data_IF_564783289155
#
_entry.id   IF_564783289155
#
_cell.length_a   1.000
_cell.length_b   1.000
_cell.length_c   1.000
_cell.angle_alpha   90.00
_cell.angle_beta   90.00
_cell.angle_gamma   90.00
#
_symmetry.space_group_name_H-M   'P 1'
#
loop_
_entity.id
_entity.type
_entity.pdbx_description
1 polymer ?
#
# COMPACT_ATOMS: atom_id res chain seq x y z
N UNK A 1 16.60 -10.85 -12.78
CA UNK A 1 17.21 -10.00 -11.95
C UNK A 1 18.27 -10.83 -11.01
N UNK A 2 19.51 -10.04 -11.02
CA UNK A 2 20.69 -10.60 -10.15
C UNK A 2 20.19 -9.50 -8.61
N UNK A 3 20.73 -10.16 -7.94
CA UNK A 3 20.54 -9.28 -5.93
C UNK A 3 21.12 -7.73 -6.31
N UNK A 4 21.82 -7.47 -6.74
CA UNK A 4 22.32 -6.10 -7.49
C UNK A 4 20.67 -5.36 -7.53
N UNK A 5 19.87 -5.74 -8.74
CA UNK A 5 19.13 -5.30 -9.40
C UNK A 5 17.92 -4.96 -8.32
N UNK A 6 17.80 -6.19 -7.67
CA UNK A 6 16.86 -5.62 -6.43
C UNK A 6 17.12 -5.45 -5.40
N UNK A 7 18.39 -5.49 -5.03
CA UNK A 7 18.92 -3.98 -3.73
C UNK A 7 18.59 -3.11 -4.47
N UNK A 8 18.91 -2.34 -5.46
CA UNK A 8 19.19 -1.16 -6.10
C UNK A 8 16.64 -0.71 -5.70
N UNK A 9 16.51 -1.71 -6.54
CA UNK A 9 14.86 -1.70 -7.41
C UNK A 9 14.29 -1.43 -5.70
N UNK A 10 14.80 -2.17 -4.59
CA UNK A 10 13.85 -2.57 -3.69
C UNK A 10 14.54 -0.93 -2.64
N UNK A 11 15.53 -0.37 -2.85
CA UNK A 11 15.91 1.05 -2.27
C UNK A 11 15.41 2.39 -2.91
N UNK A 12 14.79 2.21 -4.48
CA UNK A 12 13.98 3.13 -5.26
C UNK A 12 12.56 3.19 -4.47
N UNK A 13 12.03 1.92 -4.28
CA UNK A 13 10.67 1.64 -4.06
C UNK A 13 10.67 2.17 -2.47
N UNK A 14 11.20 1.74 -1.70
CA UNK A 14 11.58 2.40 -0.19
C UNK A 14 11.65 3.61 -0.27
N UNK A 15 12.32 4.57 -1.01
CA UNK A 15 12.54 6.08 -1.26
C UNK A 15 11.20 6.57 -1.77
N UNK A 16 10.40 6.02 -2.78
CA UNK A 16 9.20 6.82 -3.65
C UNK A 16 8.10 6.54 -3.28
N UNK A 17 8.33 5.44 -2.49
CA UNK A 17 6.61 4.69 -1.75
C UNK A 17 5.93 6.15 -0.91
N UNK A 18 6.77 6.57 0.11
CA UNK A 18 6.50 7.76 0.91
C UNK A 18 6.45 9.14 0.72
N UNK A 19 6.74 9.21 -1.00
CA UNK A 19 6.69 10.23 -1.82
C UNK A 19 5.53 10.59 -2.36
N UNK A 20 4.91 11.31 -2.62
CA UNK A 20 3.57 11.44 -3.76
C UNK A 20 4.20 11.62 -5.30
N UNK A 21 4.77 10.96 -5.39
CA UNK A 21 5.50 10.78 -7.09
C UNK A 21 5.57 9.55 -7.71
N UNK A 22 4.40 8.96 -7.48
CA UNK A 22 4.41 7.03 -8.29
C UNK A 22 5.52 6.16 -8.20
N UNK A 23 5.69 5.40 -6.90
CA UNK A 23 6.29 4.57 -6.65
C UNK A 23 6.70 3.18 -8.07
N UNK A 24 5.09 2.39 -7.99
CA UNK A 24 5.30 2.04 -9.15
C UNK A 24 5.50 2.05 -10.81
N UNK A 25 5.40 3.55 -10.90
CA UNK A 25 5.82 4.44 -12.17
C UNK A 25 7.19 4.01 -12.41
N UNK A 26 7.82 4.61 -10.96
CA UNK A 26 9.21 4.42 -11.33
C UNK A 26 9.97 2.90 -11.19
N UNK A 27 9.36 2.07 -10.38
CA UNK A 27 9.73 0.69 -10.40
C UNK A 27 9.21 -0.05 -12.01
N UNK A 28 8.46 0.32 -12.94
CA UNK A 28 8.15 -0.29 -14.37
C UNK A 28 9.58 0.36 -15.06
N UNK A 29 9.25 1.88 -14.80
CA UNK A 29 10.15 2.71 -15.99
C UNK A 29 11.86 1.89 -15.72
N UNK A 30 12.12 1.55 -14.58
CA UNK A 30 13.62 1.44 -14.34
C UNK A 30 13.82 -0.05 -14.45
N UNK A 31 12.54 -1.06 -14.10
CA UNK A 31 12.82 -2.47 -14.97
C UNK A 31 13.12 -2.30 -16.51
N UNK A 32 11.99 -1.56 -17.02
CA UNK A 32 12.41 -1.31 -18.47
C UNK A 32 14.04 -1.22 -18.87
N UNK A 33 14.10 -0.26 -17.97
CA UNK A 33 15.69 0.14 -18.34
C UNK A 33 16.68 -0.87 -18.38
N UNK A 34 16.50 -1.26 -16.93
CA UNK A 34 17.61 -2.37 -16.72
C UNK A 34 17.60 -4.17 -17.82
N UNK A 35 16.77 -3.46 -18.73
CA UNK A 35 16.31 -5.03 -19.63
C UNK A 35 15.51 -6.10 -19.10
N UNK A 36 14.71 -6.06 -18.17
CA UNK A 36 13.82 -6.66 -17.44
C UNK A 36 13.09 -7.02 -18.09
N UNK A 37 12.77 -7.59 -19.18
CA UNK A 37 11.80 -7.51 -20.10
C UNK A 37 10.46 -8.57 -19.05
N UNK A 38 10.52 -8.87 -18.50
CA UNK A 38 9.40 -9.18 -17.22
C UNK A 38 9.15 -8.56 -16.21
N UNK A 39 7.99 -7.96 -16.15
CA UNK A 39 7.53 -7.23 -15.00
C UNK A 39 7.36 -8.16 -14.17
N UNK A 40 8.29 -7.96 -12.87
CA UNK A 40 7.87 -9.21 -11.81
C UNK A 40 7.08 -8.79 -10.49
N UNK A 41 5.98 -9.52 -11.12
CA UNK A 41 4.84 -8.88 -10.03
C UNK A 41 5.39 -9.10 -8.59
N UNK A 42 5.86 -10.39 -8.77
CA UNK A 42 6.13 -11.09 -7.29
C UNK A 42 7.20 -10.13 -6.50
N UNK A 43 8.13 -9.91 -7.33
CA UNK A 43 9.05 -8.76 -6.24
C UNK A 43 8.25 -7.44 -6.07
N UNK A 44 7.67 -7.16 -7.40
CA UNK A 44 7.17 -5.85 -6.70
C UNK A 44 5.75 -5.59 -5.89
N UNK A 45 5.08 -7.44 -5.13
CA UNK A 45 4.27 -7.12 -3.94
C UNK A 45 5.04 -7.38 -3.03
N UNK A 46 6.73 -7.79 -2.89
CA UNK A 46 7.58 -8.47 -1.91
C UNK A 46 8.16 -6.71 -0.97
N UNK A 47 8.03 -5.88 -2.69
CA UNK A 47 8.84 -4.53 -1.87
C UNK A 47 7.61 -3.69 -1.75
N UNK A 48 6.49 -3.89 -2.30
CA UNK A 48 5.22 -2.73 -1.41
C UNK A 48 5.15 -3.63 -0.08
N UNK A 49 5.13 -5.00 0.08
CA UNK A 49 5.10 -5.64 1.25
C UNK A 49 5.99 -4.87 2.52
N UNK A 50 7.60 -5.14 1.76
CA UNK A 50 8.67 -4.06 2.62
C UNK A 50 8.07 -3.00 3.66
N UNK A 51 7.44 -1.97 2.25
CA UNK A 51 7.27 -0.57 2.60
C UNK A 51 5.71 -0.72 3.67
N UNK A 52 5.12 -1.66 3.67
CA UNK A 52 3.84 -1.86 4.50
C UNK A 52 4.07 -1.94 5.77
N UNK A 53 5.78 -3.08 6.02
CA UNK A 53 5.90 -3.50 7.10
C UNK A 53 6.51 -2.37 7.54
N UNK A 54 7.52 -1.34 6.67
CA UNK A 54 7.97 -0.03 7.70
C UNK A 54 7.20 1.00 8.42
N UNK A 55 5.92 1.23 7.67
CA UNK A 55 4.80 2.00 8.54
C UNK A 55 4.32 1.22 9.38
N UNK A 56 3.97 0.23 9.32
CA UNK A 56 3.59 -1.02 10.49
C UNK A 56 4.79 -0.32 12.01
N UNK A 57 6.03 -0.54 11.77
CA UNK A 57 7.05 -0.46 12.48
C UNK A 57 7.13 1.05 12.94
N UNK A 58 7.03 2.04 12.37
CA UNK A 58 7.05 3.10 12.32
C UNK A 58 5.95 3.91 12.99
N UNK A 59 4.50 3.48 13.08
CA UNK A 59 3.92 3.39 13.69
C UNK A 59 3.19 2.59 14.78
N UNK A 60 3.91 1.79 15.08
CA UNK A 60 3.95 0.42 16.01
C UNK A 60 3.15 0.73 17.12
N UNK A 61 2.93 1.73 17.61
CA UNK A 61 1.84 2.16 18.89
C UNK A 61 0.71 2.35 18.45
N UNK A 62 0.38 3.11 17.28
CA UNK A 62 -0.70 3.37 17.23
C UNK A 62 -1.29 1.82 16.67
N UNK A 63 -1.12 1.33 16.09
CA UNK A 63 -1.25 -0.22 15.44
C UNK A 63 -1.48 -0.72 16.30
N UNK A 64 -0.39 -0.59 17.88
CA UNK A 64 -0.95 -1.77 18.69
C UNK A 64 -1.96 -1.39 19.76
N UNK A 65 -2.43 -0.18 19.67
CA UNK A 65 -3.59 0.88 20.01
C UNK A 65 -4.66 0.40 19.16
N UNK A 66 -4.90 0.66 18.01
CA UNK A 66 -5.85 0.15 16.98
C UNK A 66 -6.18 -1.15 17.61
N UNK A 67 -5.51 -2.44 17.51
CA UNK A 67 -5.82 -3.75 17.58
C UNK A 67 -6.41 -4.19 18.67
N UNK A 68 -5.52 -3.22 19.76
CA UNK A 68 -6.42 -3.60 21.38
C UNK A 68 -7.77 -3.27 21.67
N UNK A 69 -7.86 -2.37 21.09
CA UNK A 69 -9.10 -1.27 20.71
C UNK A 69 -10.71 -2.01 20.11
N UNK A 70 -9.73 -2.65 18.63
CA UNK A 70 -10.59 -3.59 18.04
C UNK A 70 -11.23 -4.59 18.68
N UNK A 71 -10.37 -5.83 19.68
CA UNK A 71 -10.50 -7.02 20.18
C UNK A 71 -11.24 -6.31 21.63
N UNK A 72 -11.48 -4.93 21.99
CA UNK A 72 -11.97 -4.76 22.99
C UNK A 72 -13.42 -4.20 22.78
N UNK A 73 -13.95 -4.31 21.52
CA UNK A 73 -14.75 -3.48 20.80
C UNK A 73 -15.57 -4.69 20.46
N UNK A 74 -15.10 -5.64 20.32
CA UNK A 74 -15.70 -7.27 20.02
C UNK A 74 -16.42 -7.59 20.70
N UNK A 75 -15.92 -7.55 22.14
CA UNK A 75 -16.46 -8.24 23.38
C UNK A 75 -17.37 -7.30 23.93
N UNK A 76 -17.98 -5.80 23.04
CA UNK A 76 -19.16 -4.88 23.51
C UNK A 76 -19.13 -4.20 22.14
N UNK A 77 -19.92 -4.95 21.05
CA UNK A 77 -20.14 -3.98 20.09
C UNK A 77 -21.38 -3.33 20.23
N UNK A 78 -22.24 -3.60 20.80
CA UNK A 78 -23.65 -2.59 21.11
C UNK A 78 -23.14 -1.07 21.20
N UNK A 79 -21.63 -0.73 21.84
CA UNK A 79 -20.98 0.35 22.72
C UNK A 79 -20.32 1.17 20.98
N UNK A 80 -20.67 0.63 20.13
CA UNK A 80 -19.75 1.14 18.70
C UNK A 80 -19.67 2.90 19.35
N UNK A 81 -20.68 3.69 19.38
CA UNK A 81 -20.22 5.35 19.58
C UNK A 81 -19.45 5.78 20.64
N UNK A 82 -19.49 5.02 22.01
CA UNK A 82 -19.04 5.55 22.64
C UNK A 82 -17.17 4.95 22.25
N UNK A 83 -16.84 3.64 21.79
CA UNK A 83 -15.60 3.00 21.21
C UNK A 83 -14.96 4.56 20.52
N UNK A 84 -15.55 4.86 19.67
CA UNK A 84 -15.50 5.95 18.22
C UNK A 84 -15.20 7.64 19.06
N UNK A 85 -16.35 7.69 20.13
CA UNK A 85 -15.49 9.00 20.59
C UNK A 85 -14.54 9.15 21.35
N UNK A 86 -14.35 8.13 22.29
CA UNK A 86 -13.92 8.22 23.59
C UNK A 86 -12.23 7.36 23.53
N UNK A 87 -12.14 6.82 22.58
CA UNK A 87 -10.47 5.56 21.84
C UNK A 87 -10.14 6.52 21.01
N UNK A 88 -9.23 7.20 20.92
CA UNK A 88 -8.31 7.42 19.80
C UNK A 88 -8.39 5.99 18.95
N UNK A 89 -7.46 4.80 19.15
CA UNK A 89 -7.13 3.50 18.85
C UNK A 89 -8.21 3.17 17.89
N UNK A 90 -10.04 3.24 18.28
CA UNK A 90 -10.82 2.53 17.66
C UNK A 90 -11.10 3.57 16.84
N UNK A 91 -11.03 5.16 16.75
CA UNK A 91 -11.43 6.04 16.00
C UNK A 91 -10.54 5.79 14.83
N UNK A 92 -9.54 5.49 14.90
CA UNK A 92 -8.44 5.73 13.82
C UNK A 92 -8.28 4.50 13.03
N UNK A 93 -9.13 3.44 13.81
CA UNK A 93 -9.38 1.94 12.70
C UNK A 93 -10.04 2.09 12.29
N UNK A 94 -11.31 2.72 12.67
CA UNK A 94 -12.71 3.46 11.92
C UNK A 94 -12.54 3.93 10.63
N UNK A 95 -11.12 4.89 10.70
CA UNK A 95 -11.36 6.19 9.70
C UNK A 95 -10.39 5.44 8.73
N UNK A 96 -9.50 4.55 8.93
CA UNK A 96 -8.88 3.37 8.18
C UNK A 96 -9.80 2.57 7.26
N UNK A 97 -10.70 2.55 7.73
CA UNK A 97 -11.73 1.41 7.26
C UNK A 97 -12.85 1.90 6.39
N UNK A 98 -12.78 2.77 6.99
CA UNK A 98 -14.37 3.82 5.76
C UNK A 98 -12.91 4.65 4.61
N UNK A 99 -11.82 5.34 4.84
CA UNK A 99 -10.85 5.38 3.74
C UNK A 99 -10.61 4.34 2.87
N UNK A 100 -9.84 3.21 3.29
CA UNK A 100 -10.04 1.74 2.62
C UNK A 100 -10.25 1.08 1.62
N UNK A 101 -11.98 0.88 2.79
CA UNK A 101 -12.51 -0.44 2.00
C UNK A 101 -13.22 0.51 0.62
N UNK A 102 -13.86 1.53 0.15
CA UNK A 102 -14.14 2.54 -0.78
C UNK A 102 -13.08 1.87 -1.76
N UNK A 103 -11.96 2.27 -1.68
CA UNK A 103 -10.60 1.97 -2.40
C UNK A 103 -10.60 0.22 -2.93
N UNK A 104 -10.55 -0.57 -1.76
CA UNK A 104 -10.63 -1.71 -2.36
C UNK A 104 -11.68 -2.35 -3.04
N UNK A 105 -12.91 -2.05 -2.92
CA UNK A 105 -14.02 -2.65 -3.86
C UNK A 105 -13.76 -1.81 -5.03
N UNK A 106 -13.17 -0.60 -5.38
CA UNK A 106 -12.65 0.32 -6.40
C UNK A 106 -11.70 -0.66 -7.09
N UNK A 107 -10.97 -1.43 -6.54
CA UNK A 107 -9.72 -1.70 -6.85
C UNK A 107 -10.34 -3.17 -7.48
N UNK A 108 -10.91 -3.90 -6.80
CA UNK A 108 -11.87 -5.34 -7.61
C UNK A 108 -12.64 -5.02 -8.42
N UNK A 109 -13.50 -4.23 -8.74
CA UNK A 109 -14.26 -4.03 -9.41
C UNK A 109 -13.94 -3.28 -11.12
N UNK A 110 -12.79 -2.70 -11.03
CA UNK A 110 -12.46 -2.01 -12.12
C UNK A 110 -10.98 -2.82 -12.43
N UNK A 111 -10.38 -3.79 -11.40
CA UNK A 111 -9.27 -4.66 -11.90
C UNK A 111 -8.76 -5.38 -13.43
N UNK A 112 -9.86 -5.34 -13.82
CA UNK A 112 -8.88 -5.40 -15.86
C UNK A 112 -9.06 -4.35 -16.26
N UNK A 113 -9.59 -3.18 -15.90
CA UNK A 113 -9.44 -1.99 -16.22
C UNK A 113 -7.61 -1.45 -15.78
N UNK A 114 -7.24 -1.75 -14.69
CA UNK A 114 -6.28 -0.80 -14.27
C UNK A 114 -5.06 -2.28 -15.17
N UNK A 115 -5.20 -3.53 -14.90
CA UNK A 115 -4.58 -4.18 -16.00
C UNK A 115 -3.83 -3.75 -16.98
N UNK A 116 -5.11 -3.52 -17.61
CA UNK A 116 -4.85 -3.16 -18.97
C UNK A 116 -4.16 -1.17 -19.40
N UNK A 117 -4.16 -0.84 -17.80
CA UNK A 117 -3.42 0.63 -18.44
C UNK A 117 -1.98 0.25 -17.69
N UNK A 118 -1.64 -0.53 -16.53
CA UNK A 118 -0.03 -0.46 -16.29
C UNK A 118 0.85 -1.70 -17.31
N UNK A 119 -0.52 -2.43 -18.25
CA UNK A 119 0.17 -3.15 -18.90
C UNK A 119 1.44 -2.10 -20.44
N UNK A 120 0.87 -0.81 -20.64
CA UNK A 120 1.61 0.09 -21.43
C UNK A 120 1.80 1.17 -20.70
N UNK A 121 3.39 1.00 -20.96
CA UNK A 121 4.56 2.09 -20.39
C UNK A 121 4.36 3.31 -20.77
N UNK A 122 3.93 3.59 -22.09
CA UNK A 122 3.51 5.23 -22.74
C UNK A 122 2.33 5.74 -22.08
N UNK A 123 1.20 4.16 -20.89
CA UNK A 123 0.03 5.40 -20.61
C UNK A 123 0.59 5.72 -19.07
N UNK A 124 1.07 4.86 -18.67
CA UNK A 124 2.02 4.97 -17.11
C UNK A 124 2.95 6.34 -17.40
N UNK A 125 3.29 6.56 -18.38
CA UNK A 125 4.54 7.57 -18.15
C UNK A 125 3.93 8.96 -18.29
N UNK A 126 2.25 8.50 -19.38
CA UNK A 126 1.02 10.08 -19.19
C UNK A 126 0.80 10.43 -17.63
N UNK A 127 0.54 9.39 -17.05
CA UNK A 127 -0.12 9.31 -15.72
C UNK A 127 1.07 10.19 -14.76
N UNK A 128 2.04 10.20 -15.02
CA UNK A 128 3.12 10.56 -14.00
C UNK A 128 3.78 12.55 -14.19
N UNK A 129 2.68 12.68 -15.33
CA UNK A 129 3.21 14.10 -15.66
C UNK A 129 1.62 15.14 -15.37
#
# INVERSE_FOLDING_TARGET
MNGLEAAFLGLVQGLTEFLPISSSGHLVLLQAWLGLEKHDIVFEVFVHFGTFLAVIMAFWTEVREMLVEFFRWLSHPLQFARFYRERRGFRLLVLILVGSVPAGILGILFESTFESFFSRPLLVSYMLL
#
